data_IF_901619430132
#
_entry.id   IF_901619430132
#
_cell.length_a   1.000
_cell.length_b   1.000
_cell.length_c   1.000
_cell.angle_alpha   90.00
_cell.angle_beta   90.00
_cell.angle_gamma   90.00
#
_symmetry.space_group_name_H-M   'P 1'
#
loop_
_entity.id
_entity.type
_entity.pdbx_description
1 polymer ?
#
# COMPACT_ATOMS: atom_id res chain seq x y z
N UNK A 1 0.58 -29.92 -9.93
CA UNK A 1 -0.58 -29.76 -8.81
C UNK A 1 -1.02 -28.54 -8.89
N UNK A 2 -2.43 -28.65 -8.95
CA UNK A 2 -3.16 -27.83 -9.61
C UNK A 2 -3.87 -26.67 -8.12
N UNK A 3 -3.31 -25.22 -8.19
CA UNK A 3 -4.16 -24.30 -7.33
C UNK A 3 -5.66 -24.69 -7.47
N UNK A 4 -6.18 -25.16 -5.98
CA UNK A 4 -7.89 -25.44 -5.67
C UNK A 4 -7.92 -23.43 -5.62
N UNK A 5 -8.47 -22.29 -5.99
CA UNK A 5 -9.12 -21.88 -5.39
C UNK A 5 -10.52 -21.92 -5.29
N UNK A 6 -10.25 -21.87 -3.84
CA UNK A 6 -11.75 -21.90 -3.46
C UNK A 6 -12.37 -20.95 -3.09
N UNK A 7 -13.49 -21.34 -4.04
CA UNK A 7 -14.72 -20.16 -3.99
C UNK A 7 -15.66 -21.32 -3.77
N UNK A 8 -16.38 -21.71 -3.06
CA UNK A 8 -17.80 -22.49 -3.36
C UNK A 8 -18.30 -21.24 -3.25
N UNK A 9 -18.89 -20.62 -4.10
CA UNK A 9 -20.27 -19.95 -4.96
C UNK A 9 -21.06 -20.38 -4.50
N UNK A 10 -22.36 -19.93 -3.52
CA UNK A 10 -23.27 -20.30 -3.23
C UNK A 10 -24.49 -20.90 -4.10
N UNK A 11 -25.00 -21.53 -4.21
CA UNK A 11 -25.97 -21.58 -5.42
C UNK A 11 -26.90 -20.71 -5.27
N UNK A 12 -27.18 -19.81 -4.46
CA UNK A 12 -27.75 -18.76 -4.79
C UNK A 12 -26.98 -17.46 -6.05
N UNK A 13 -25.58 -17.54 -5.28
CA UNK A 13 -24.74 -16.60 -6.21
C UNK A 13 -24.64 -17.11 -7.55
N UNK A 14 -24.47 -18.59 -7.62
CA UNK A 14 -24.68 -19.01 -9.18
C UNK A 14 -25.89 -18.64 -10.00
N UNK A 15 -26.76 -18.71 -9.54
CA UNK A 15 -27.82 -18.27 -9.80
C UNK A 15 -28.11 -17.23 -10.16
N UNK A 16 -27.76 -16.06 -9.21
CA UNK A 16 -27.58 -14.72 -9.53
C UNK A 16 -26.63 -14.44 -10.85
N UNK A 17 -25.83 -15.16 -11.06
CA UNK A 17 -24.77 -14.71 -12.03
C UNK A 17 -25.19 -15.04 -12.76
N UNK A 18 -25.42 -16.37 -13.12
CA UNK A 18 -26.75 -16.76 -14.39
C UNK A 18 -27.03 -15.89 -14.76
N UNK A 19 -28.56 -15.38 -14.26
CA UNK A 19 -29.40 -14.17 -14.45
C UNK A 19 -29.16 -13.57 -14.92
N UNK A 20 -27.68 -12.56 -14.42
CA UNK A 20 -27.44 -11.38 -14.84
C UNK A 20 -26.77 -11.70 -16.16
N UNK A 21 -26.02 -12.59 -16.39
CA UNK A 21 -24.90 -13.31 -17.63
C UNK A 21 -26.47 -13.47 -18.69
N UNK A 22 -27.22 -14.21 -18.49
CA UNK A 22 -28.57 -13.97 -19.49
C UNK A 22 -29.20 -12.73 -19.76
N UNK A 23 -29.36 -12.08 -18.41
CA UNK A 23 -30.19 -10.57 -18.98
C UNK A 23 -28.91 -10.16 -20.36
N UNK A 24 -27.24 -9.88 -19.87
CA UNK A 24 -26.26 -9.36 -20.87
C UNK A 24 -26.73 -9.89 -21.84
N UNK A 25 -26.88 -11.21 -22.29
CA UNK A 25 -26.80 -11.88 -23.78
C UNK A 25 -28.44 -11.56 -24.39
N UNK A 26 -28.96 -11.32 -23.50
CA UNK A 26 -30.82 -10.87 -24.34
C UNK A 26 -30.31 -9.77 -24.79
N UNK A 27 -29.68 -9.16 -24.15
CA UNK A 27 -29.35 -7.72 -24.15
C UNK A 27 -28.37 -6.95 -25.73
N UNK A 28 -27.37 -8.20 -25.86
CA UNK A 28 -26.09 -8.20 -27.08
C UNK A 28 -26.45 -8.57 -28.14
N UNK A 29 -28.29 -9.13 -28.39
CA UNK A 29 -28.98 -9.72 -29.27
C UNK A 29 -27.77 -11.02 -29.61
N UNK A 30 -27.53 -11.60 -28.91
CA UNK A 30 -26.81 -12.96 -29.49
C UNK A 30 -27.53 -14.03 -29.72
N UNK A 31 -29.04 -14.52 -29.54
CA UNK A 31 -29.38 -15.34 -30.02
C UNK A 31 -30.12 -15.22 -31.65
N UNK A 32 -29.04 -16.26 -32.10
CA UNK A 32 -29.39 -16.61 -33.45
C UNK A 32 -30.18 -18.11 -33.31
N UNK A 33 -31.23 -17.85 -33.76
CA UNK A 33 -31.88 -19.54 -34.69
C UNK A 33 -32.77 -19.80 -33.75
N UNK A 34 -34.40 -20.07 -34.05
CA UNK A 34 -34.74 -20.77 -34.53
C UNK A 34 -36.33 -20.69 -35.12
N UNK A 35 -37.08 -20.76 -36.26
CA UNK A 35 -38.06 -20.86 -36.38
C UNK A 35 -38.99 -19.22 -36.56
N UNK A 36 -38.97 -19.01 -38.02
CA UNK A 36 -39.94 -17.81 -37.92
C UNK A 36 -41.33 -17.78 -38.79
N UNK A 37 -42.12 -16.63 -38.45
CA UNK A 37 -42.76 -16.60 -39.68
C UNK A 37 -43.02 -14.92 -39.48
N UNK A 38 -43.49 -14.18 -40.63
CA UNK A 38 -43.10 -12.87 -40.85
C UNK A 38 -44.49 -12.22 -40.17
N UNK A 39 -44.95 -10.84 -39.56
CA UNK A 39 -44.94 -9.38 -40.10
C UNK A 39 -45.67 -8.96 -38.69
N UNK A 40 -44.87 -7.78 -38.30
CA UNK A 40 -45.49 -6.64 -38.27
C UNK A 40 -44.71 -5.48 -38.20
N UNK A 41 -44.56 -4.94 -38.66
CA UNK A 41 -43.36 -3.42 -39.25
C UNK A 41 -43.82 -2.14 -38.20
N UNK A 42 -44.08 -2.32 -36.94
CA UNK A 42 -43.82 -1.37 -35.97
C UNK A 42 -43.41 -1.63 -34.29
N UNK A 43 -42.15 -2.35 -34.05
CA UNK A 43 -41.51 -2.10 -33.44
C UNK A 43 -40.36 -1.53 -33.49
N UNK A 44 -39.94 -0.92 -34.26
CA UNK A 44 -38.52 -0.18 -33.98
C UNK A 44 -39.00 1.20 -32.76
N UNK A 45 -38.58 0.61 -31.09
CA UNK A 45 -38.62 1.17 -30.13
C UNK A 45 -37.65 0.98 -29.56
N UNK A 46 -36.42 0.83 -30.04
CA UNK A 46 -35.13 1.71 -29.15
C UNK A 46 -35.03 1.70 -27.66
N UNK A 47 -34.74 0.74 -27.25
CA UNK A 47 -33.74 0.66 -26.64
C UNK A 47 -33.55 1.82 -25.95
N UNK A 48 -34.25 2.21 -24.54
CA UNK A 48 -33.29 4.42 -24.40
C UNK A 48 -31.77 4.13 -24.02
N UNK A 49 -30.90 4.80 -23.93
CA UNK A 49 -29.93 4.75 -24.02
C UNK A 49 -29.25 5.30 -22.85
N UNK A 50 -30.48 4.92 -21.68
CA UNK A 50 -30.39 5.05 -20.53
C UNK A 50 -29.82 3.78 -19.85
N UNK A 51 -30.59 2.38 -20.45
CA UNK A 51 -30.57 1.17 -20.40
C UNK A 51 -28.88 0.76 -20.50
N UNK A 52 -28.40 1.29 -22.04
CA UNK A 52 -27.19 0.83 -22.11
C UNK A 52 -26.06 1.36 -21.13
N UNK A 53 -26.21 2.43 -20.78
CA UNK A 53 -25.52 3.60 -19.49
C UNK A 53 -25.47 2.32 -18.88
N UNK A 54 -26.14 2.17 -17.74
CA UNK A 54 -25.94 1.09 -16.88
C UNK A 54 -25.39 -0.03 -16.89
N UNK A 55 -25.53 -0.86 -18.15
CA UNK A 55 -24.88 -2.25 -18.24
C UNK A 55 -23.40 -2.33 -17.64
N UNK A 56 -22.47 -1.19 -18.47
CA UNK A 56 -20.88 -1.45 -17.77
C UNK A 56 -20.92 -1.32 -16.12
N UNK A 57 -21.52 -0.30 -15.69
CA UNK A 57 -21.58 0.27 -14.41
C UNK A 57 -22.11 -0.68 -13.37
N UNK A 58 -23.29 -1.50 -14.10
CA UNK A 58 -23.90 -2.68 -12.80
C UNK A 58 -23.52 -3.95 -13.46
N UNK A 59 -23.19 -4.16 -14.19
CA UNK A 59 -22.51 -5.40 -14.64
C UNK A 59 -20.91 -5.67 -15.04
N UNK A 60 -19.87 -4.62 -15.02
CA UNK A 60 -18.77 -4.85 -15.03
C UNK A 60 -17.95 -5.89 -14.73
N UNK A 61 -18.88 -6.26 -13.49
CA UNK A 61 -18.14 -7.87 -12.81
C UNK A 61 -18.10 -8.75 -13.90
N UNK A 62 -19.18 -9.28 -14.57
CA UNK A 62 -19.69 -10.33 -15.88
C UNK A 62 -18.99 -9.62 -16.88
N UNK A 63 -18.46 -8.90 -17.33
CA UNK A 63 -17.37 -8.82 -18.46
C UNK A 63 -16.31 -9.34 -17.69
N UNK A 64 -15.50 -8.82 -16.72
CA UNK A 64 -14.40 -9.29 -16.22
C UNK A 64 -14.26 -10.91 -15.99
N UNK A 65 -15.50 -11.59 -15.87
CA UNK A 65 -15.50 -12.77 -15.21
C UNK A 65 -15.72 -13.53 -16.56
N UNK A 66 -16.05 -13.24 -18.12
CA UNK A 66 -15.74 -13.44 -19.31
C UNK A 66 -14.89 -13.74 -19.89
N UNK A 67 -13.97 -12.12 -19.89
CA UNK A 67 -12.47 -12.12 -20.27
C UNK A 67 -11.36 -11.79 -19.78
N UNK A 68 -11.75 -11.36 -18.26
CA UNK A 68 -10.45 -12.09 -17.89
C UNK A 68 -10.31 -10.84 -16.94
N UNK A 69 -9.50 -10.22 -15.67
CA UNK A 69 -9.25 -8.86 -15.25
C UNK A 69 -7.94 -8.31 -15.96
N UNK A 70 -7.54 -8.94 -16.83
CA UNK A 70 -6.03 -8.64 -17.64
C UNK A 70 -6.25 -8.07 -18.79
N UNK A 71 -7.42 -7.93 -19.34
CA UNK A 71 -8.01 -7.58 -20.69
C UNK A 71 -7.78 -5.68 -20.48
N UNK A 72 -7.51 -5.21 -21.79
CA UNK A 72 -7.41 -3.40 -21.69
C UNK A 72 -8.34 -2.95 -21.37
N UNK A 73 -9.75 -3.43 -21.58
CA UNK A 73 -11.01 -2.88 -20.57
C UNK A 73 -11.27 -3.34 -19.62
N UNK A 74 -11.53 -3.01 -18.39
CA UNK A 74 -11.94 -4.24 -17.10
C UNK A 74 -13.13 -3.28 -16.60
N UNK A 75 -14.05 -3.67 -15.51
CA UNK A 75 -14.71 -3.07 -14.62
C UNK A 75 -14.02 -1.45 -13.95
N UNK A 76 -12.51 -1.92 -13.85
CA UNK A 76 -11.82 -0.88 -13.06
C UNK A 76 -11.57 0.53 -13.93
N UNK A 77 -11.53 0.51 -14.72
CA UNK A 77 -10.94 1.34 -15.84
C UNK A 77 -11.35 2.12 -16.98
N UNK A 78 -12.98 1.90 -17.18
CA UNK A 78 -13.84 2.41 -18.03
C UNK A 78 -15.09 3.57 -17.28
N UNK A 79 -15.30 4.37 -17.74
CA UNK A 79 -16.06 5.44 -17.34
C UNK A 79 -17.00 5.81 -18.73
N UNK A 80 -18.20 6.35 -17.88
CA UNK A 80 -19.41 6.59 -19.02
C UNK A 80 -18.97 8.13 -19.14
N UNK A 81 -19.02 8.87 -20.45
CA UNK A 81 -19.24 10.74 -20.18
C UNK A 81 -20.69 11.09 -20.92
N UNK A 82 -21.71 11.21 -19.79
CA UNK A 82 -23.01 11.59 -20.04
C UNK A 82 -23.11 12.32 -20.80
N UNK A 83 -22.48 13.72 -20.69
CA UNK A 83 -22.83 14.84 -21.96
C UNK A 83 -21.94 14.39 -23.24
N UNK A 84 -20.89 14.14 -23.64
CA UNK A 84 -20.19 13.56 -24.98
C UNK A 84 -21.31 12.25 -25.59
N UNK A 85 -21.86 11.28 -25.07
CA UNK A 85 -22.61 10.41 -25.16
C UNK A 85 -21.66 8.91 -25.62
N UNK A 86 -20.27 8.93 -24.77
CA UNK A 86 -19.15 8.36 -24.96
C UNK A 86 -18.61 7.67 -23.98
N UNK A 87 -17.87 6.29 -24.62
CA UNK A 87 -17.11 5.77 -23.37
C UNK A 87 -15.70 6.23 -23.18
N UNK A 88 -15.11 6.45 -22.00
CA UNK A 88 -13.70 6.38 -22.17
C UNK A 88 -12.88 5.30 -21.23
N UNK A 89 -11.81 4.30 -22.16
CA UNK A 89 -11.25 3.86 -21.03
C UNK A 89 -10.02 4.57 -20.84
N UNK A 90 -10.38 4.71 -19.35
CA UNK A 90 -9.26 5.62 -18.66
C UNK A 90 -7.86 4.76 -18.95
N UNK A 91 -7.41 5.51 -20.13
CA UNK A 91 -5.94 5.40 -20.43
C UNK A 91 -5.00 5.56 -19.33
N UNK A 92 -3.88 4.49 -18.42
CA UNK A 92 -3.58 5.42 -17.77
C UNK A 92 -2.47 6.14 -17.81
N UNK A 93 -2.71 7.31 -17.22
CA UNK A 93 -2.37 8.57 -17.45
C UNK A 93 -1.49 8.27 -16.25
N UNK A 94 -0.16 8.07 -16.12
CA UNK A 94 0.63 7.87 -15.54
C UNK A 94 1.39 9.36 -15.67
N UNK A 95 0.95 10.03 -14.15
CA UNK A 95 2.12 11.24 -13.82
C UNK A 95 2.70 11.16 -13.85
N UNK A 96 4.00 11.25 -14.24
CA UNK A 96 5.69 11.19 -13.34
C UNK A 96 5.64 11.77 -11.79
N UNK A 97 6.20 11.61 -11.14
CA UNK A 97 6.38 12.26 -9.53
C UNK A 97 7.62 13.41 -10.21
N UNK A 98 7.25 14.82 -9.19
CA UNK A 98 8.06 15.51 -9.79
C UNK A 98 9.44 15.10 -8.96
N UNK A 99 11.12 15.59 -9.48
CA UNK A 99 12.28 15.07 -8.97
C UNK A 99 11.91 15.69 -7.50
N UNK A 100 11.41 16.74 -7.21
CA UNK A 100 11.75 18.06 -5.43
C UNK A 100 10.37 17.09 -4.95
N UNK A 101 9.62 16.13 -5.11
CA UNK A 101 8.30 15.35 -4.33
C UNK A 101 9.07 13.88 -4.10
N UNK A 102 8.82 14.13 -2.59
CA UNK A 102 9.33 12.29 -2.26
C UNK A 102 7.54 11.76 -1.80
N UNK A 103 7.05 10.52 -2.29
CA UNK A 103 6.36 9.17 -2.69
C UNK A 103 5.95 8.37 -2.07
N UNK A 104 6.25 8.41 -0.50
CA UNK A 104 6.53 7.22 0.60
C UNK A 104 5.41 6.63 0.88
N UNK A 105 5.40 5.42 0.71
CA UNK A 105 4.42 3.88 0.95
C UNK A 105 5.01 2.71 1.87
N UNK A 106 4.07 2.49 2.85
CA UNK A 106 4.34 1.38 3.57
C UNK A 106 3.58 0.23 3.08
N UNK A 107 4.23 -1.32 2.75
CA UNK A 107 3.52 -2.47 2.21
C UNK A 107 3.78 -3.41 3.69
N UNK A 108 2.78 -3.42 4.48
CA UNK A 108 2.83 -4.66 5.21
C UNK A 108 2.73 -5.68 5.09
N UNK A 109 3.47 -6.65 5.71
CA UNK A 109 3.16 -7.89 5.08
C UNK A 109 2.12 -8.66 5.23
N UNK A 110 1.10 -8.25 5.81
CA UNK A 110 -0.26 -8.77 5.86
C UNK A 110 -1.28 -8.39 5.13
N UNK A 111 -0.79 -7.50 3.93
CA UNK A 111 -1.50 -7.06 2.32
C UNK A 111 -1.33 -8.09 1.55
N UNK A 112 -0.25 -9.01 1.68
CA UNK A 112 -0.12 -10.25 1.18
C UNK A 112 0.22 -9.50 -0.66
N UNK A 113 -0.80 -10.25 -1.57
CA UNK A 113 -0.01 -9.63 -2.71
C UNK A 113 -0.97 -8.33 -3.46
N UNK A 114 -1.32 -7.68 -2.30
CA UNK A 114 -1.90 -5.89 -2.78
C UNK A 114 -0.56 -5.23 -3.54
N UNK A 115 0.40 -5.56 -3.45
CA UNK A 115 1.91 -4.61 -4.03
C UNK A 115 1.82 -4.84 -5.30
N UNK A 116 1.07 -6.12 -5.93
CA UNK A 116 0.60 -6.42 -7.44
C UNK A 116 0.05 -5.34 -8.26
N UNK A 117 -0.53 -4.55 -7.23
CA UNK A 117 -1.30 -3.78 -7.88
C UNK A 117 -1.14 -2.06 -7.88
N UNK A 118 0.12 -2.05 -7.51
CA UNK A 118 0.97 -1.04 -6.70
C UNK A 118 1.67 -0.02 -8.25
N UNK A 119 1.60 1.25 -8.61
CA UNK A 119 1.54 1.42 -9.66
C UNK A 119 3.26 2.02 -9.14
N UNK A 120 4.09 0.84 -8.90
CA UNK A 120 5.68 2.09 -8.41
C UNK A 120 6.44 2.38 -9.36
N UNK A 121 5.73 3.32 -10.42
CA UNK A 121 6.33 4.30 -11.11
C UNK A 121 5.80 5.68 -10.20
N UNK A 122 4.75 5.37 -9.41
CA UNK A 122 4.58 6.54 -8.85
C UNK A 122 4.42 6.76 -7.43
N UNK A 123 5.43 5.70 -7.23
CA UNK A 123 6.15 5.65 -5.63
C UNK A 123 7.69 6.02 -6.16
N UNK A 124 8.11 7.10 -5.11
CA UNK A 124 9.48 7.12 -4.79
C UNK A 124 9.99 6.26 -4.17
N UNK A 125 9.52 5.83 -2.87
CA UNK A 125 9.87 4.38 -2.21
C UNK A 125 8.72 4.16 -1.52
N UNK A 126 9.43 2.85 -1.33
CA UNK A 126 8.49 1.67 -0.52
C UNK A 126 9.22 1.19 0.40
N UNK A 127 8.41 0.94 1.74
CA UNK A 127 9.02 0.22 2.53
C UNK A 127 8.12 -0.70 3.00
N UNK A 128 8.89 -1.97 2.98
CA UNK A 128 8.27 -3.43 3.24
C UNK A 128 7.91 -3.43 4.98
N UNK A 129 7.02 -3.27 5.41
CA UNK A 129 6.84 -3.01 7.10
C UNK A 129 6.54 -4.76 7.52
N UNK A 130 7.46 -5.14 8.01
CA UNK A 130 8.24 -4.82 9.06
C UNK A 130 9.44 -6.21 9.37
N UNK A 131 10.16 -5.26 9.48
CA UNK A 131 11.23 -6.37 10.82
C UNK A 131 10.71 -6.00 12.16
N UNK A 132 9.88 -7.11 13.30
CA UNK A 132 9.15 -6.88 14.23
C UNK A 132 10.49 -6.93 15.27
N UNK A 133 11.25 -5.46 15.96
CA UNK A 133 12.29 -5.58 16.49
C UNK A 133 11.96 -6.74 17.96
N UNK A 134 12.66 -7.58 18.57
CA UNK A 134 12.99 -8.44 19.99
C UNK A 134 13.29 -7.27 20.81
N UNK A 135 13.20 -6.99 21.80
CA UNK A 135 13.56 -5.80 22.54
C UNK A 135 15.10 -6.25 23.27
N UNK A 136 14.39 -7.53 23.81
CA UNK A 136 15.48 -8.52 24.51
C UNK A 136 16.62 -8.59 23.90
N UNK A 137 16.72 -9.09 22.57
CA UNK A 137 17.95 -9.90 21.58
C UNK A 137 18.30 -8.34 20.71
N UNK A 138 17.82 -7.59 20.54
CA UNK A 138 18.09 -6.85 19.14
C UNK A 138 17.68 -7.92 17.51
N UNK A 139 17.07 -9.17 17.54
CA UNK A 139 16.86 -9.70 16.75
C UNK A 139 15.77 -9.70 16.49
N UNK A 140 14.64 -10.33 15.20
CA UNK A 140 13.53 -10.27 15.10
C UNK A 140 12.41 -11.12 15.90
N UNK A 141 11.21 -10.84 15.80
CA UNK A 141 10.48 -11.74 16.32
C UNK A 141 9.50 -12.67 15.73
N UNK A 142 9.76 -11.91 14.12
CA UNK A 142 8.89 -12.78 12.79
C UNK A 142 9.71 -13.38 12.17
N UNK A 143 10.19 -14.17 12.28
CA UNK A 143 11.07 -14.99 10.79
C UNK A 143 10.11 -15.47 9.99
N UNK A 144 9.25 -15.75 9.62
CA UNK A 144 8.63 -15.86 8.64
C UNK A 144 8.34 -14.73 7.37
N UNK A 145 8.07 -13.73 7.91
CA UNK A 145 7.83 -12.64 7.68
C UNK A 145 9.76 -11.97 6.84
N UNK A 146 10.57 -12.23 7.43
CA UNK A 146 12.25 -12.33 7.04
C UNK A 146 12.82 -13.42 5.99
N UNK A 147 11.99 -14.44 6.11
CA UNK A 147 11.46 -15.38 4.90
C UNK A 147 10.98 -14.43 3.44
N UNK A 148 9.85 -13.98 3.60
CA UNK A 148 9.22 -13.52 2.99
C UNK A 148 9.74 -12.37 2.54
N UNK A 149 10.48 -11.52 2.94
CA UNK A 149 11.37 -10.58 2.72
C UNK A 149 12.43 -10.77 1.68
N UNK A 150 13.24 -12.34 1.93
CA UNK A 150 14.12 -12.55 1.25
C UNK A 150 13.65 -13.17 0.04
N UNK A 151 12.08 -13.74 -0.60
CA UNK A 151 11.60 -13.96 -1.33
C UNK A 151 10.38 -13.43 -2.25
N UNK A 152 10.03 -12.26 -1.75
CA UNK A 152 9.17 -11.61 -2.38
C UNK A 152 9.53 -10.62 -3.79
N UNK A 153 8.53 -11.05 -4.85
CA UNK A 153 8.54 -10.16 -5.88
C UNK A 153 8.36 -8.72 -5.89
N UNK A 154 8.19 -8.25 -4.66
CA UNK A 154 7.55 -7.44 -4.32
C UNK A 154 8.57 -6.04 -4.76
N UNK A 155 9.66 -6.07 -3.99
CA UNK A 155 11.21 -6.09 -4.22
C UNK A 155 12.04 -5.44 -5.64
N UNK A 156 11.65 -6.72 -5.95
CA UNK A 156 12.14 -6.79 -7.79
C UNK A 156 11.29 -6.23 -8.95
N UNK A 157 9.83 -5.84 -8.45
CA UNK A 157 8.91 -5.34 -8.99
C UNK A 157 9.35 -3.72 -8.76
N UNK A 158 9.54 -3.38 -7.89
CA UNK A 158 9.68 -1.81 -7.10
C UNK A 158 10.88 -1.31 -8.00
N UNK A 159 12.20 -2.38 -7.48
CA UNK A 159 13.39 -1.90 -8.44
C UNK A 159 13.29 -1.60 -9.79
N UNK A 160 12.49 -2.78 -10.73
CA UNK A 160 12.16 -2.83 -11.87
C UNK A 160 11.41 -0.95 -12.76
N UNK A 161 10.97 -0.41 -11.28
CA UNK A 161 10.24 0.66 -12.14
C UNK A 161 11.20 2.09 -11.15
N UNK A 162 12.37 1.90 -10.50
CA UNK A 162 12.93 2.39 -10.08
C UNK A 162 12.46 3.11 -9.02
N UNK A 163 11.77 2.79 -8.02
CA UNK A 163 11.13 2.83 -6.56
C UNK A 163 12.20 2.25 -6.07
N UNK A 164 12.83 3.24 -4.69
CA UNK A 164 13.39 2.86 -3.56
C UNK A 164 12.66 1.65 -2.94
N UNK A 165 13.43 0.82 -2.08
CA UNK A 165 12.95 -0.53 -1.15
C UNK A 165 13.65 -0.34 0.11
N UNK A 166 12.85 -0.11 1.45
CA UNK A 166 13.23 -0.02 2.67
C UNK A 166 12.92 -1.19 3.20
N UNK A 167 13.45 -1.86 4.14
CA UNK A 167 13.05 -2.48 5.60
C UNK A 167 12.47 -1.68 6.62
N UNK A 168 11.46 -1.89 6.94
CA UNK A 168 10.41 -1.06 8.04
C UNK A 168 11.36 -1.91 9.33
N UNK A 169 11.60 -1.11 10.41
CA UNK A 169 12.30 -1.70 11.85
C UNK A 169 11.07 -1.21 12.84
N UNK A 170 10.13 -1.93 12.94
CA UNK A 170 9.03 -1.39 13.97
C UNK A 170 9.26 -2.25 15.44
N UNK A 171 9.50 -1.26 16.51
CA UNK A 171 9.23 -1.11 18.23
C UNK A 171 8.24 -0.14 18.96
N UNK A 172 7.13 -1.19 19.31
CA UNK A 172 6.52 -0.54 19.66
C UNK A 172 6.16 -0.65 21.23
N UNK A 173 5.83 0.50 22.03
CA UNK A 173 5.83 0.57 23.48
C UNK A 173 6.67 0.98 24.25
N UNK A 174 6.43 1.62 25.38
CA UNK A 174 7.20 2.42 26.29
C UNK A 174 8.37 1.41 26.82
N UNK A 175 7.75 -0.24 27.58
CA UNK A 175 8.74 -1.00 27.93
C UNK A 175 9.97 -1.86 26.91
N UNK A 176 9.51 -2.05 25.81
CA UNK A 176 10.12 -2.55 24.61
C UNK A 176 11.47 -1.44 24.44
N UNK A 177 10.99 -0.37 24.04
CA UNK A 177 11.89 1.05 23.66
C UNK A 177 13.20 0.66 24.86
N UNK A 178 12.54 1.28 25.90
CA UNK A 178 13.32 1.00 27.40
C UNK A 178 14.53 -0.25 27.68
N UNK A 179 13.69 -1.29 27.02
CA UNK A 179 14.89 -2.59 27.21
C UNK A 179 15.64 -2.22 26.37
N UNK A 180 15.63 -2.07 25.03
CA UNK A 180 16.20 -1.77 24.03
C UNK A 180 17.10 -1.08 23.83
N UNK A 181 16.95 -0.27 24.50
CA UNK A 181 17.89 1.46 23.95
C UNK A 181 18.61 1.67 25.39
N UNK A 182 18.21 0.78 26.48
CA UNK A 182 19.23 0.30 27.38
C UNK A 182 20.64 -0.45 27.43
N UNK A 183 20.80 -1.12 26.30
CA UNK A 183 21.76 -2.43 25.64
C UNK A 183 22.25 -2.05 24.22
N UNK A 184 23.53 -0.78 24.42
CA UNK A 184 24.07 -1.29 23.40
C UNK A 184 24.59 -2.23 22.74
N UNK A 185 24.52 -3.60 23.21
CA UNK A 185 25.11 -4.70 22.32
C UNK A 185 23.49 -5.21 21.47
N UNK A 186 22.48 -5.07 21.84
CA UNK A 186 21.10 -5.24 21.63
C UNK A 186 21.38 -4.52 20.19
N UNK A 187 21.86 -2.98 20.11
CA UNK A 187 21.64 -2.59 18.69
C UNK A 187 22.80 -2.84 18.02
N UNK A 188 23.91 -3.81 18.06
CA UNK A 188 24.66 -4.43 17.16
C UNK A 188 24.00 -5.28 16.72
N UNK A 189 23.32 -6.21 17.60
CA UNK A 189 22.85 -7.29 16.58
C UNK A 189 21.46 -6.78 15.83
N UNK A 190 20.52 -5.45 16.18
CA UNK A 190 20.26 -5.44 14.83
C UNK A 190 20.56 -4.91 13.78
N UNK A 191 21.79 -3.89 14.13
CA UNK A 191 22.46 -3.58 12.76
C UNK A 191 22.45 -4.39 12.44
N UNK A 192 23.62 -5.40 12.42
CA UNK A 192 24.10 -6.50 11.81
C UNK A 192 23.21 -7.70 10.74
N UNK A 193 22.40 -8.37 11.58
CA UNK A 193 20.89 -8.46 10.99
C UNK A 193 20.01 -7.88 9.93
N UNK A 194 20.30 -6.17 10.24
CA UNK A 194 19.80 -5.31 9.10
C UNK A 194 20.83 -5.31 7.72
N UNK A 195 22.00 -5.03 8.25
CA UNK A 195 22.97 -5.06 7.00
C UNK A 195 23.13 -6.18 6.11
N UNK A 196 22.72 -7.98 6.47
CA UNK A 196 22.95 -8.70 5.79
C UNK A 196 21.67 -9.13 5.27
N UNK A 197 20.11 -8.22 5.77
CA UNK A 197 18.87 -8.69 5.19
C UNK A 197 18.86 -7.27 3.87
N UNK A 198 19.56 -6.56 4.02
CA UNK A 198 19.69 -5.23 2.79
C UNK A 198 20.40 -6.11 1.76
N UNK A 199 21.60 -6.36 2.34
CA UNK A 199 22.70 -6.96 1.33
C UNK A 199 22.03 -8.06 0.35
N UNK A 200 21.58 -8.97 0.84
CA UNK A 200 20.73 -10.65 0.51
C UNK A 200 19.51 -9.46 -0.81
N UNK A 201 18.82 -8.51 -0.74
CA UNK A 201 18.33 -8.06 -1.21
C UNK A 201 18.08 -7.07 -2.70
N UNK A 202 19.88 -6.45 -2.12
CA UNK A 202 20.04 -5.07 -2.77
C UNK A 202 19.32 -4.44 -2.57
N UNK A 203 18.77 -3.99 -1.13
CA UNK A 203 17.50 -3.26 -0.47
C UNK A 203 18.09 -1.97 -0.53
N UNK A 204 17.88 -0.74 -0.69
CA UNK A 204 18.31 0.61 -0.56
C UNK A 204 18.36 1.29 0.67
N UNK A 205 17.86 0.42 2.26
CA UNK A 205 17.83 1.16 3.08
C UNK A 205 16.89 0.88 4.31
N UNK A 206 16.52 1.34 5.56
CA UNK A 206 15.55 1.10 5.88
C UNK A 206 14.88 2.08 6.81
N UNK A 207 13.61 1.88 6.99
CA UNK A 207 12.52 2.79 7.85
C UNK A 207 12.63 2.67 9.30
N UNK A 208 12.77 3.22 10.59
CA UNK A 208 13.11 3.30 11.68
C UNK A 208 11.21 3.73 12.40
N UNK A 209 11.06 2.71 12.77
CA UNK A 209 9.34 2.87 13.49
C UNK A 209 9.59 2.56 14.54
N UNK A 210 9.57 3.66 15.55
CA UNK A 210 9.41 3.07 16.96
C UNK A 210 8.45 4.21 17.98
N UNK A 211 7.55 3.71 17.97
CA UNK A 211 5.96 4.33 18.54
C UNK A 211 6.21 4.36 20.48
N UNK A 212 5.54 5.27 20.95
CA UNK A 212 5.90 4.97 22.65
C UNK A 212 7.45 4.92 23.01
N UNK A 213 8.10 6.08 22.10
CA UNK A 213 9.48 5.89 22.67
C UNK A 213 9.70 6.83 24.51
N UNK A 214 10.50 6.51 25.37
CA UNK A 214 10.31 6.83 27.07
C UNK A 214 11.36 8.05 26.51
N UNK A 215 10.73 9.23 27.07
CA UNK A 215 11.41 10.51 27.14
C UNK A 215 12.87 10.62 27.50
N UNK A 216 13.21 9.73 28.82
CA UNK A 216 14.60 9.53 29.28
C UNK A 216 15.26 9.00 29.05
N UNK A 217 14.66 7.78 27.39
CA UNK A 217 15.45 7.83 26.08
C UNK A 217 16.16 8.14 24.64
N UNK A 218 15.57 9.62 24.92
CA UNK A 218 15.86 10.49 23.76
C UNK A 218 17.04 10.20 23.18
N UNK A 219 18.22 10.35 24.38
CA UNK A 219 19.78 10.73 23.95
C UNK A 219 20.31 9.18 23.54
N UNK A 220 19.85 8.24 24.04
CA UNK A 220 20.50 7.08 23.77
C UNK A 220 19.46 6.60 22.33
N UNK A 221 18.54 7.07 22.14
CA UNK A 221 17.90 6.80 20.49
C UNK A 221 18.81 7.47 19.58
N UNK A 222 19.51 8.76 20.01
CA UNK A 222 19.91 9.89 19.02
C UNK A 222 21.41 8.79 18.73
N UNK A 223 21.62 8.36 19.72
CA UNK A 223 22.73 7.69 19.42
C UNK A 223 23.26 6.12 19.14
N UNK A 224 21.41 5.64 19.04
CA UNK A 224 21.28 4.03 18.56
C UNK A 224 21.42 4.34 16.71
N UNK A 225 20.50 5.63 16.31
CA UNK A 225 20.55 5.88 14.83
C UNK A 225 21.75 6.41 14.37
N UNK A 226 22.93 7.44 15.49
CA UNK A 226 24.03 7.48 14.87
C UNK A 226 25.04 6.20 14.70
N UNK A 227 24.63 5.45 15.30
CA UNK A 227 25.54 4.00 15.24
C UNK A 227 24.74 3.18 14.07
N UNK A 228 23.33 2.93 13.82
CA UNK A 228 22.96 2.72 13.11
C UNK A 228 23.64 3.07 11.57
N UNK A 229 23.97 4.45 11.58
CA UNK A 229 24.39 5.24 10.17
C UNK A 229 25.62 4.87 10.27
N UNK A 230 26.81 4.86 10.86
CA UNK A 230 28.11 4.50 10.50
C UNK A 230 28.17 3.59 10.42
N UNK A 231 27.50 1.78 11.00
CA UNK A 231 27.98 0.84 10.71
C UNK A 231 27.03 0.34 9.37
N UNK A 232 25.83 1.02 9.30
CA UNK A 232 25.20 0.47 7.54
C UNK A 232 26.36 1.22 6.35
N UNK A 233 26.79 2.32 6.69
CA UNK A 233 27.51 3.08 5.92
C UNK A 233 28.78 2.11 5.78
N UNK A 234 29.23 1.54 6.91
CA UNK A 234 30.74 0.49 6.92
C UNK A 234 30.60 -0.75 6.00
N UNK A 235 29.14 -0.93 6.56
CA UNK A 235 29.11 -2.58 5.94
C UNK A 235 28.42 -2.83 4.61
N UNK A 236 27.84 -2.04 4.06
CA UNK A 236 27.45 -2.11 2.70
C UNK A 236 28.26 -1.23 1.35
N UNK A 237 29.25 -0.27 2.37
CA UNK A 237 30.29 0.35 2.07
C UNK A 237 30.49 0.75 -0.30
N UNK A 238 29.49 0.20 -0.41
CA UNK A 238 29.23 0.49 -2.25
C UNK A 238 28.30 1.53 -2.53
N UNK A 239 27.26 1.63 -1.65
CA UNK A 239 26.20 2.68 -1.58
C UNK A 239 26.26 2.82 -0.03
N UNK A 240 25.59 4.33 0.33
CA UNK A 240 25.10 5.30 1.19
C UNK A 240 23.68 4.47 1.85
N UNK A 241 23.24 3.55 2.35
CA UNK A 241 21.62 3.67 2.36
C UNK A 241 20.85 4.72 2.95
N UNK A 242 19.30 4.57 2.66
CA UNK A 242 18.84 5.29 3.14
C UNK A 242 18.52 4.91 4.67
N UNK A 243 18.26 6.14 5.50
CA UNK A 243 17.50 6.03 6.93
C UNK A 243 16.21 6.95 6.99
N UNK A 244 15.02 6.33 6.73
CA UNK A 244 13.58 6.57 6.88
C UNK A 244 13.56 6.65 8.60
N UNK A 245 13.06 7.87 9.49
CA UNK A 245 12.52 8.14 10.68
C UNK A 245 11.15 8.31 10.73
N UNK A 246 10.07 7.14 10.96
CA UNK A 246 8.66 7.21 11.24
C UNK A 246 8.43 8.36 12.36
N UNK A 247 7.89 9.42 12.33
CA UNK A 247 7.35 10.35 13.74
C UNK A 247 6.24 10.40 13.67
N UNK A 248 5.83 10.75 15.10
CA UNK A 248 4.66 10.76 15.38
C UNK A 248 3.62 12.24 15.01
N UNK A 249 3.03 12.76 14.60
CA UNK A 249 1.86 14.07 14.48
C UNK A 249 2.24 14.97 15.69
N UNK A 250 2.12 14.47 16.32
CA UNK A 250 2.26 15.70 18.07
C UNK A 250 3.62 14.35 18.91
N UNK A 251 4.49 15.42 19.07
CA UNK A 251 5.62 15.34 19.95
C UNK A 251 5.53 15.92 20.82
N UNK A 252 4.98 15.83 21.56
CA UNK A 252 4.07 17.08 23.09
C UNK A 252 5.64 17.14 23.98
N UNK A 253 6.68 16.70 24.39
CA UNK A 253 8.06 16.15 24.89
C UNK A 253 9.27 16.49 24.42
N UNK A 254 8.73 16.80 22.55
CA UNK A 254 9.91 17.04 22.07
C UNK A 254 11.08 15.41 21.96
N UNK A 255 10.09 14.63 22.29
CA UNK A 255 10.53 13.19 22.64
C UNK A 255 11.96 12.48 21.94
N UNK A 256 11.72 12.91 20.10
CA UNK A 256 12.79 13.51 18.49
C UNK A 256 13.42 14.24 18.58
N UNK A 257 14.51 14.33 19.10
CA UNK A 257 15.70 15.19 18.59
C UNK A 257 16.08 15.48 17.07
N UNK A 258 14.62 16.16 16.66
CA UNK A 258 14.61 16.46 15.10
C UNK A 258 16.01 17.01 14.93
N UNK A 259 16.72 18.08 15.41
CA UNK A 259 17.95 18.75 15.24
C UNK A 259 19.14 17.94 15.38
N UNK A 260 18.99 17.10 15.64
CA UNK A 260 20.51 16.29 15.55
C UNK A 260 20.03 14.99 14.92
N UNK A 261 19.04 14.25 15.19
CA UNK A 261 18.95 13.14 14.57
C UNK A 261 18.79 13.44 12.52
N UNK A 262 18.51 14.97 12.47
CA UNK A 262 18.78 14.89 10.74
C UNK A 262 19.93 14.76 10.24
N UNK A 263 21.13 14.64 11.24
CA UNK A 263 22.41 14.88 10.50
C UNK A 263 23.04 13.34 9.93
N UNK A 264 21.87 12.13 10.41
CA UNK A 264 22.04 10.72 10.09
C UNK A 264 21.11 10.08 9.59
N UNK A 265 19.92 10.66 9.41
CA UNK A 265 18.16 10.41 8.63
C UNK A 265 18.26 11.54 7.44
N UNK A 266 17.76 10.82 6.52
CA UNK A 266 17.63 11.21 5.27
C UNK A 266 16.46 11.75 4.96
N UNK A 267 15.33 11.41 5.74
CA UNK A 267 13.78 11.06 5.43
C UNK A 267 12.70 11.18 6.87
N UNK A 268 12.62 12.44 7.06
CA UNK A 268 11.31 12.16 7.84
C UNK A 268 9.95 12.04 7.98
N UNK A 269 9.33 10.98 7.93
CA UNK A 269 7.70 10.51 7.39
C UNK A 269 7.24 10.67 8.48
N UNK A 270 6.02 11.72 8.49
CA UNK A 270 5.45 12.08 9.41
C UNK A 270 3.88 10.99 9.85
N UNK A 271 3.37 10.65 10.54
CA UNK A 271 1.96 9.73 10.90
C UNK A 271 1.30 10.95 11.11
N UNK A 272 1.02 11.56 10.11
CA UNK A 272 -0.31 13.00 10.00
C UNK A 272 -1.32 12.10 10.18
N UNK A 273 -1.97 11.01 10.53
CA UNK A 273 -3.34 10.06 10.51
C UNK A 273 -3.79 9.99 11.74
N UNK A 274 -4.53 9.19 12.42
CA UNK A 274 -5.08 8.57 13.80
C UNK A 274 -5.16 9.41 14.18
N UNK A 275 -6.20 11.10 14.03
CA UNK A 275 -6.10 11.88 14.90
C UNK A 275 -7.04 11.88 15.87
N UNK A 276 -8.52 10.88 15.28
CA UNK A 276 -9.96 10.71 15.47
C UNK A 276 -9.94 9.21 15.53
N UNK A 277 -9.61 8.60 16.67
CA UNK A 277 -10.02 7.27 16.80
C UNK A 277 -10.48 6.45 17.82
N UNK A 278 -11.22 5.90 17.72
CA UNK A 278 -12.62 4.99 18.95
C UNK A 278 -13.20 5.26 18.73
N UNK A 279 -14.52 4.74 19.43
CA UNK A 279 -15.72 4.17 19.67
C UNK A 279 -16.32 5.94 20.35
N UNK A 280 -15.82 6.79 20.59
CA UNK A 280 -16.74 8.16 21.05
C UNK A 280 -16.47 9.33 20.21
N UNK A 281 -15.16 9.06 19.48
CA UNK A 281 -14.85 10.23 18.77
C UNK A 281 -15.21 10.46 17.15
N UNK A 282 -16.17 10.69 16.42
CA UNK A 282 -16.20 10.82 15.25
C UNK A 282 -15.70 11.91 14.79
N UNK A 283 -15.12 11.50 13.13
CA UNK A 283 -14.25 13.22 13.08
C UNK A 283 -13.24 12.57 11.67
N UNK A 284 -12.73 13.41 11.08
CA UNK A 284 -11.70 13.23 10.07
C UNK A 284 -10.20 11.91 10.44
N UNK A 285 -10.05 11.36 10.37
CA UNK A 285 -9.04 10.37 10.45
C UNK A 285 -7.60 11.33 9.76
N UNK A 286 -7.74 12.40 9.07
CA UNK A 286 -6.36 13.55 8.91
C UNK A 286 -6.84 14.75 8.41
N UNK A 287 -7.42 15.21 9.72
CA UNK A 287 -7.98 16.95 9.15
C UNK A 287 -6.08 17.18 9.33
N UNK A 288 -6.62 18.83 7.95
CA UNK A 288 -5.47 19.39 7.93
C UNK A 288 -5.31 20.15 9.20
N UNK A 289 -6.61 20.98 9.38
CA UNK A 289 -7.09 22.10 10.00
C UNK A 289 -7.44 21.64 10.94
N UNK A 290 -7.68 22.02 12.32
CA UNK A 290 -8.69 21.43 13.70
C UNK A 290 -9.72 22.40 13.48
N UNK A 291 -11.26 21.89 13.37
CA UNK A 291 -12.58 22.57 13.82
C UNK A 291 -12.21 23.88 14.40
N UNK A 292 -11.61 23.95 15.49
CA UNK A 292 -11.45 25.01 16.60
C UNK A 292 -10.64 26.16 15.62
N UNK A 293 -10.01 26.12 14.60
CA UNK A 293 -9.66 27.20 13.99
C UNK A 293 -10.13 28.24 13.06
N UNK A 294 -11.68 27.55 12.59
CA UNK A 294 -12.25 28.04 11.75
C UNK A 294 -12.55 29.10 11.84
N UNK A 295 -12.40 29.91 12.59
CA UNK A 295 -12.94 31.33 13.09
C UNK A 295 -12.18 31.96 14.02
N UNK A 296 -10.85 32.01 13.59
CA UNK A 296 -9.56 32.70 13.87
C UNK A 296 -9.09 33.27 12.89
N UNK A 297 -9.51 33.87 11.89
CA UNK A 297 -9.26 34.81 11.06
C UNK A 297 -9.03 35.90 11.24
#
# INVERSE_FOLDING_TARGET
>A
MQLRSSVRKTQNDVRYFNRDVNKVKNFLGVEKGDNGEDLDSSSQNLFTPIDQKNIFTTYGYVYDAINGSKDVINSSNFYWDSIQKVYYVRNKKYSKIKPENEVFGWHPYWMGSAWESYPFELLSTISYFSYKLDPETGSYTNPQQMIEWRNTAMIDSAKLKKTKVLLTVSSHGYKNNNSFLGDQAKWGVLIDSLSNLLLDRDADGVDINFENLPYLKRGSFNRFIEELRKRLNQKLGTKTPIISLTLPAVDSREIFDIKDLQKFVDLFVIMGYDYNTGPQLQGAVAPLLPFESKNIS
#
